data_IF_969584739752
#
_entry.id   IF_969584739752
#
_cell.length_a   1.000
_cell.length_b   1.000
_cell.length_c   1.000
_cell.angle_alpha   90.00
_cell.angle_beta   90.00
_cell.angle_gamma   90.00
#
_symmetry.space_group_name_H-M   'P 1'
#
loop_
_entity.id
_entity.type
_entity.pdbx_description
1 polymer ?
#
# COMPACT_ATOMS: atom_id res chain seq x y z
N UNK A 1 -18.61 -5.57 32.91
CA UNK A 1 -16.78 -5.58 33.77
C UNK A 1 -16.32 -6.19 32.55
N UNK A 2 -16.57 -7.63 31.98
CA UNK A 2 -15.83 -8.10 30.81
C UNK A 2 -15.50 -7.49 29.73
N UNK A 3 -16.19 -6.89 29.14
CA UNK A 3 -16.08 -5.81 28.22
C UNK A 3 -14.85 -4.86 28.33
N UNK A 4 -14.65 -4.33 29.93
CA UNK A 4 -13.75 -3.14 29.89
C UNK A 4 -12.22 -3.90 30.28
N UNK A 5 -12.55 -5.14 30.71
CA UNK A 5 -11.22 -6.14 31.36
C UNK A 5 -10.65 -6.39 29.99
N UNK A 6 -11.28 -6.95 28.82
CA UNK A 6 -11.09 -7.60 27.55
C UNK A 6 -10.42 -6.23 26.99
N UNK A 7 -11.16 -4.58 26.67
CA UNK A 7 -10.53 -4.06 26.19
C UNK A 7 -8.80 -3.36 27.28
N UNK A 8 -8.83 -3.77 27.84
CA UNK A 8 -7.60 -3.23 28.42
C UNK A 8 -6.22 -4.35 28.67
N UNK A 9 -6.80 -5.83 28.35
CA UNK A 9 -5.76 -7.11 28.23
C UNK A 9 -6.54 -7.98 27.57
N UNK A 10 -6.74 -8.29 25.78
CA UNK A 10 -7.20 -9.44 25.67
C UNK A 10 -6.75 -10.52 25.41
N UNK A 11 -5.09 -10.70 26.04
CA UNK A 11 -4.50 -11.92 26.55
C UNK A 11 -4.79 -12.45 27.69
N UNK A 12 -5.39 -11.46 28.53
CA UNK A 12 -5.79 -12.07 29.86
C UNK A 12 -6.93 -12.89 30.47
N UNK A 13 -7.75 -13.07 29.14
CA UNK A 13 -9.19 -13.05 28.88
C UNK A 13 -8.82 -15.29 29.42
N UNK A 14 -9.57 -16.00 30.05
CA UNK A 14 -9.70 -17.18 29.85
C UNK A 14 -10.41 -17.54 28.67
N UNK A 15 -10.62 -19.07 28.42
CA UNK A 15 -11.24 -19.52 27.11
C UNK A 15 -13.16 -19.56 27.25
N UNK A 16 -13.41 -19.31 28.55
CA UNK A 16 -14.89 -19.50 29.13
C UNK A 16 -15.04 -17.50 29.21
N UNK A 17 -14.15 -17.30 29.37
CA UNK A 17 -14.54 -15.68 29.29
C UNK A 17 -14.64 -15.42 27.28
N UNK A 18 -14.05 -15.94 26.88
CA UNK A 18 -14.34 -15.36 25.36
C UNK A 18 -15.88 -15.71 24.82
N UNK A 19 -15.79 -17.39 25.48
CA UNK A 19 -17.15 -17.68 24.61
C UNK A 19 -18.42 -17.17 25.45
N UNK A 20 -18.22 -16.39 26.75
CA UNK A 20 -19.34 -15.43 27.41
C UNK A 20 -19.27 -14.54 26.49
N UNK A 21 -18.72 -13.83 26.20
CA UNK A 21 -18.15 -12.59 25.51
C UNK A 21 -18.85 -12.58 23.86
N UNK A 22 -18.51 -13.56 23.21
CA UNK A 22 -18.88 -14.02 21.64
C UNK A 22 -20.74 -14.10 22.38
N UNK A 23 -20.87 -15.03 23.32
CA UNK A 23 -22.57 -15.28 23.32
C UNK A 23 -23.31 -13.65 24.18
N UNK A 24 -22.57 -12.80 24.73
CA UNK A 24 -23.38 -11.85 24.93
C UNK A 24 -23.63 -10.77 23.59
N UNK A 25 -21.99 -11.07 22.59
CA UNK A 25 -22.49 -10.17 21.53
C UNK A 25 -23.53 -10.32 20.96
N UNK A 26 -23.44 -11.63 20.29
CA UNK A 26 -24.90 -12.58 19.42
C UNK A 26 -26.23 -11.81 20.11
N UNK A 27 -26.43 -11.69 21.54
CA UNK A 27 -27.35 -11.94 21.97
C UNK A 27 -28.01 -10.38 22.01
N UNK A 28 -27.02 -9.36 21.98
CA UNK A 28 -27.12 -8.20 21.67
C UNK A 28 -27.57 -7.49 20.42
N UNK A 29 -26.85 -8.23 19.61
CA UNK A 29 -26.78 -8.27 18.36
C UNK A 29 -28.35 -8.53 17.74
N UNK A 30 -29.05 -9.67 17.92
CA UNK A 30 -30.13 -10.02 18.09
C UNK A 30 -31.11 -9.01 18.37
N UNK A 31 -30.84 -8.57 19.46
CA UNK A 31 -31.98 -7.61 20.02
C UNK A 31 -31.86 -6.07 18.96
N UNK A 32 -30.75 -5.85 18.51
CA UNK A 32 -30.75 -4.73 17.95
C UNK A 32 -30.93 -4.73 16.92
N UNK A 33 -31.36 -6.26 15.86
CA UNK A 33 -32.18 -6.45 14.96
C UNK A 33 -33.51 -6.32 14.93
N UNK A 34 -34.21 -7.36 16.51
CA UNK A 34 -35.49 -7.04 16.44
C UNK A 34 -36.12 -5.35 16.69
N UNK A 35 -35.29 -4.86 17.48
CA UNK A 35 -35.38 -3.39 17.74
C UNK A 35 -35.49 -2.97 16.46
N UNK A 36 -34.66 -2.46 15.62
CA UNK A 36 -34.89 -2.01 14.19
C UNK A 36 -35.82 -2.62 13.12
N UNK A 37 -36.39 -3.50 13.66
CA UNK A 37 -37.33 -4.42 12.56
C UNK A 37 -38.78 -4.19 13.00
N UNK A 38 -39.22 -3.88 14.80
CA UNK A 38 -40.10 -3.67 15.09
C UNK A 38 -40.69 -3.22 16.42
N UNK A 39 -39.42 -1.73 16.68
CA UNK A 39 -39.21 -1.36 17.53
C UNK A 39 -39.15 0.40 16.99
N UNK A 40 -39.77 0.66 16.99
CA UNK A 40 -39.79 2.29 16.47
C UNK A 40 -38.97 3.86 16.81
N UNK A 41 -38.45 3.04 18.43
CA UNK A 41 -37.39 3.74 18.62
C UNK A 41 -35.97 4.12 18.86
N UNK A 42 -35.84 5.17 17.98
CA UNK A 42 -34.15 5.32 17.60
C UNK A 42 -33.64 5.66 18.82
N UNK A 43 -33.49 5.78 20.27
CA UNK A 43 -33.09 6.30 21.19
C UNK A 43 -32.59 4.60 21.41
N UNK A 44 -33.80 3.88 21.64
CA UNK A 44 -32.90 2.39 22.09
C UNK A 44 -31.92 1.80 20.73
N UNK A 45 -32.27 2.11 20.00
CA UNK A 45 -31.51 1.89 18.56
C UNK A 45 -30.16 2.35 18.65
N UNK A 46 -29.91 3.65 19.02
CA UNK A 46 -28.91 4.30 19.16
C UNK A 46 -27.84 3.12 20.42
N UNK A 47 -28.88 3.37 21.59
CA UNK A 47 -28.07 3.01 22.90
C UNK A 47 -27.97 1.14 22.70
N UNK A 48 -28.50 0.14 22.29
CA UNK A 48 -27.92 -1.02 21.77
C UNK A 48 -26.52 -1.04 20.74
N UNK A 49 -27.09 -0.02 19.68
CA UNK A 49 -25.58 0.09 18.78
C UNK A 49 -24.61 0.34 18.99
N UNK A 50 -24.57 1.15 20.52
CA UNK A 50 -22.85 1.71 21.14
C UNK A 50 -22.80 0.23 21.70
N UNK A 51 -23.53 -0.35 22.13
CA UNK A 51 -23.42 -1.13 23.22
C UNK A 51 -22.79 -2.61 22.27
N UNK A 52 -23.20 -2.74 21.40
CA UNK A 52 -22.82 -3.80 19.88
C UNK A 52 -21.12 -3.47 19.51
N UNK A 53 -21.07 -1.88 18.84
CA UNK A 53 -19.81 -1.02 18.99
C UNK A 53 -18.54 -1.42 19.42
N UNK A 54 -19.05 -1.45 21.03
CA UNK A 54 -17.92 -1.84 21.99
C UNK A 54 -17.43 -3.28 22.09
N UNK A 55 -18.53 -4.36 22.16
CA UNK A 55 -17.90 -5.78 22.41
C UNK A 55 -17.40 -6.13 20.89
N UNK A 56 -17.94 -5.64 19.91
CA UNK A 56 -17.28 -5.86 18.23
C UNK A 56 -15.61 -5.30 18.40
N UNK A 57 -15.59 -4.27 18.83
CA UNK A 57 -13.89 -4.07 19.13
C UNK A 57 -13.12 -5.16 19.98
N UNK A 58 -13.63 -5.06 20.67
CA UNK A 58 -13.30 -6.62 21.78
C UNK A 58 -13.54 -8.19 20.84
N UNK A 59 -14.29 -8.47 20.48
CA UNK A 59 -14.64 -9.90 19.68
C UNK A 59 -13.56 -9.73 18.25
N UNK A 60 -13.62 -8.54 17.62
CA UNK A 60 -13.06 -8.58 16.56
C UNK A 60 -11.60 -7.96 16.78
N UNK A 61 -10.97 -7.62 18.09
CA UNK A 61 -10.20 -7.26 19.16
C UNK A 61 -9.14 -7.18 17.86
N UNK A 62 -8.27 -5.68 17.53
CA UNK A 62 -7.46 -4.85 16.73
C UNK A 62 -6.21 -6.22 16.79
N UNK A 63 -5.93 -6.87 15.16
CA UNK A 63 -5.88 -8.02 15.24
C UNK A 63 -4.54 -8.53 15.57
N UNK A 64 -3.64 -8.48 16.30
CA UNK A 64 -2.13 -8.79 16.71
C UNK A 64 -1.91 -10.00 16.30
N UNK A 65 -2.41 -11.18 15.39
CA UNK A 65 -2.49 -12.55 15.31
C UNK A 65 -1.95 -12.34 13.59
N UNK A 66 -2.69 -11.21 13.14
CA UNK A 66 -2.07 -11.27 11.58
C UNK A 66 -0.84 -9.78 11.45
N UNK A 67 -0.75 -9.07 12.36
CA UNK A 67 0.49 -8.28 12.28
C UNK A 67 1.89 -9.42 12.37
N UNK A 68 1.53 -10.29 13.25
CA UNK A 68 2.57 -11.25 13.55
C UNK A 68 3.04 -12.09 12.20
N UNK A 69 2.04 -12.65 11.53
CA UNK A 69 2.16 -13.39 10.67
C UNK A 69 2.66 -12.57 9.19
N UNK A 70 2.07 -11.59 8.93
CA UNK A 70 2.38 -10.70 8.15
C UNK A 70 4.04 -10.08 8.00
N UNK A 71 4.46 -9.48 9.66
CA UNK A 71 5.89 -9.64 9.85
C UNK A 71 6.55 -10.88 9.38
N UNK A 72 5.84 -12.26 9.61
CA UNK A 72 6.68 -13.47 9.85
C UNK A 72 6.24 -13.89 7.98
N UNK A 73 5.21 -13.25 7.16
CA UNK A 73 5.62 -13.66 5.86
C UNK A 73 6.78 -12.53 5.05
N UNK A 74 6.43 -11.56 5.58
CA UNK A 74 7.37 -10.09 4.99
C UNK A 74 9.01 -10.91 5.29
N UNK A 75 9.62 -11.65 6.68
CA UNK A 75 10.78 -11.78 7.24
C UNK A 75 10.79 -13.00 6.34
N UNK A 76 10.06 -14.04 6.03
CA UNK A 76 10.39 -15.72 5.68
C UNK A 76 10.18 -15.62 4.58
N UNK A 77 8.97 -14.90 3.95
CA UNK A 77 8.54 -15.45 2.47
C UNK A 77 8.94 -14.49 1.57
N UNK A 78 9.38 -13.30 2.37
CA UNK A 78 9.62 -12.77 1.26
C UNK A 78 10.78 -12.55 0.76
N UNK A 79 12.03 -12.91 1.17
CA UNK A 79 13.01 -12.97 0.93
C UNK A 79 13.39 -14.03 -0.34
N UNK A 80 12.57 -14.93 -0.03
CA UNK A 80 12.50 -16.24 -1.15
C UNK A 80 11.93 -15.40 -2.60
N UNK A 81 10.91 -14.92 -2.20
CA UNK A 81 10.40 -14.50 -3.49
C UNK A 81 10.97 -13.47 -4.12
N UNK A 82 11.80 -12.64 -3.32
CA UNK A 82 13.16 -11.74 -3.78
C UNK A 82 14.10 -12.17 -4.49
N UNK A 83 14.55 -13.99 -3.74
CA UNK A 83 15.42 -14.51 -4.88
C UNK A 83 14.99 -15.17 -5.90
N UNK A 84 13.71 -15.41 -6.02
CA UNK A 84 13.28 -16.24 -7.50
C UNK A 84 12.89 -14.95 -8.38
N UNK A 85 12.56 -13.86 -8.02
CA UNK A 85 12.89 -12.50 -9.12
C UNK A 85 13.92 -11.82 -9.36
N UNK A 86 14.92 -12.17 -8.83
CA UNK A 86 16.45 -11.69 -9.07
C UNK A 86 16.56 -11.89 -10.79
N UNK A 87 16.32 -12.77 -11.23
CA UNK A 87 16.88 -13.89 -12.27
C UNK A 87 15.76 -13.03 -13.23
N UNK A 88 14.49 -12.33 -13.35
CA UNK A 88 13.79 -12.15 -14.32
C UNK A 88 14.21 -10.40 -14.14
N UNK A 89 14.36 -9.78 -13.04
CA UNK A 89 14.33 -8.26 -12.44
C UNK A 89 16.23 -8.26 -13.48
N UNK A 90 16.78 -8.66 -13.29
CA UNK A 90 18.06 -8.73 -14.02
C UNK A 90 18.02 -8.81 -15.36
N UNK A 91 17.35 -9.85 -15.72
CA UNK A 91 17.37 -10.00 -17.26
C UNK A 91 16.75 -8.71 -17.84
N UNK A 92 15.27 -8.28 -17.08
CA UNK A 92 14.47 -7.07 -17.61
C UNK A 92 15.72 -5.91 -17.38
N UNK A 93 16.27 -5.69 -16.88
CA UNK A 93 17.35 -4.22 -16.49
C UNK A 93 18.12 -5.02 -17.89
N UNK A 94 19.01 -5.69 -17.82
CA UNK A 94 19.84 -5.79 -19.03
C UNK A 94 19.53 -5.63 -20.40
N UNK A 95 18.16 -6.28 -20.26
CA UNK A 95 17.21 -5.85 -21.74
C UNK A 95 17.07 -4.36 -22.13
N UNK A 96 16.53 -3.70 -20.80
CA UNK A 96 16.52 -1.83 -21.17
C UNK A 96 17.59 -1.28 -21.07
N UNK A 97 18.84 -1.53 -20.13
CA UNK A 97 19.92 -1.00 -20.57
C UNK A 97 20.77 -1.36 -22.01
N UNK A 98 20.68 -2.60 -22.50
CA UNK A 98 21.09 -2.73 -23.41
C UNK A 98 20.30 -1.87 -25.05
N UNK A 99 19.41 -2.20 -24.87
CA UNK A 99 18.34 -1.26 -25.73
C UNK A 99 18.67 0.49 -25.82
N UNK A 100 19.13 0.62 -24.61
CA UNK A 100 19.06 2.29 -24.37
C UNK A 100 20.68 2.45 -25.31
N UNK A 101 21.95 1.47 -24.59
CA UNK A 101 23.12 1.01 -25.09
C UNK A 101 23.10 1.26 -26.77
N UNK A 102 22.16 0.55 -27.22
CA UNK A 102 22.20 0.42 -28.94
C UNK A 102 21.63 1.64 -29.23
N UNK A 103 20.32 2.28 -28.82
CA UNK A 103 20.27 3.05 -29.38
C UNK A 103 21.70 4.80 -29.35
N UNK A 104 22.13 4.85 -27.96
CA UNK A 104 22.79 5.66 -27.82
C UNK A 104 24.28 5.49 -28.81
N UNK A 105 24.92 4.21 -28.88
CA UNK A 105 25.80 3.76 -30.03
C UNK A 105 25.42 4.30 -31.11
N UNK A 106 24.50 4.15 -31.81
CA UNK A 106 23.60 4.10 -33.43
C UNK A 106 23.87 5.95 -33.40
N UNK A 107 23.25 6.55 -32.38
CA UNK A 107 23.01 8.18 -32.36
C UNK A 107 24.47 8.78 -32.36
N UNK A 108 25.99 7.83 -31.40
CA UNK A 108 26.74 8.38 -31.71
C UNK A 108 27.85 8.24 -32.74
N UNK A 109 27.18 6.95 -33.98
CA UNK A 109 28.34 6.52 -34.77
C UNK A 109 27.38 7.17 -36.53
N UNK A 110 26.40 7.11 -36.36
CA UNK A 110 25.40 7.83 -37.31
C UNK A 110 24.87 8.61 -37.25
N UNK A 111 25.79 9.46 -38.45
CA UNK A 111 24.65 11.13 -38.83
C UNK A 111 23.73 10.96 -38.87
N UNK A 112 23.10 10.16 -40.46
CA UNK A 112 21.82 9.46 -40.14
C UNK A 112 21.07 9.41 -39.35
N UNK A 113 21.24 8.75 -38.09
CA UNK A 113 20.62 8.66 -36.87
C UNK A 113 20.27 9.99 -35.75
N UNK A 114 21.22 11.02 -36.25
CA UNK A 114 20.50 12.18 -35.53
C UNK A 114 19.76 13.27 -36.01
N UNK A 115 19.86 12.69 -37.42
CA UNK A 115 19.17 13.51 -38.62
C UNK A 115 17.70 12.93 -38.41
N UNK A 116 17.38 11.56 -38.09
CA UNK A 116 16.22 10.76 -37.61
C UNK A 116 15.69 11.37 -36.50
N UNK A 117 16.46 11.62 -35.93
CA UNK A 117 15.98 11.47 -34.14
C UNK A 117 15.21 12.79 -33.69
N UNK A 118 15.37 13.95 -34.77
CA UNK A 118 14.27 15.23 -34.95
C UNK A 118 14.02 15.97 -36.13
N UNK A 119 12.65 16.61 -36.35
CA UNK A 119 12.48 17.48 -37.66
C UNK A 119 13.64 18.38 -37.58
N UNK A 120 14.06 18.66 -38.86
CA UNK A 120 14.83 19.91 -39.00
C UNK A 120 15.17 21.18 -38.46
N UNK A 121 13.59 21.41 -38.05
CA UNK A 121 13.28 23.03 -37.47
C UNK A 121 13.76 22.59 -36.13
N UNK A 122 13.27 21.78 -35.33
CA UNK A 122 13.98 21.48 -33.65
C UNK A 122 15.03 21.89 -33.74
N UNK A 123 16.32 21.22 -34.68
CA UNK A 123 17.32 20.79 -34.30
C UNK A 123 18.39 22.19 -34.65
N UNK A 124 17.62 23.03 -35.11
CA UNK A 124 18.37 24.62 -36.11
C UNK A 124 17.60 24.67 -34.17
N UNK A 125 16.76 25.13 -33.94
CA UNK A 125 16.09 26.11 -33.12
C UNK A 125 16.82 25.53 -31.81
N UNK A 126 17.55 24.03 -31.20
CA UNK A 126 18.09 23.53 -30.32
C UNK A 126 19.74 24.44 -30.67
N UNK A 127 20.43 24.78 -31.39
CA UNK A 127 21.59 24.85 -31.70
C UNK A 127 21.55 26.27 -31.69
N UNK A 128 20.68 26.79 -32.32
CA UNK A 128 21.10 28.81 -32.45
C UNK A 128 20.53 28.74 -30.88
N UNK A 129 19.37 28.81 -30.57
CA UNK A 129 18.85 29.34 -29.36
C UNK A 129 18.73 28.64 -27.96
N UNK A 130 18.60 27.25 -27.89
CA UNK A 130 18.41 26.23 -26.82
C UNK A 130 20.49 26.23 -26.23
N UNK A 131 21.29 25.66 -27.21
CA UNK A 131 22.41 25.65 -26.50
C UNK A 131 23.37 27.14 -25.82
N UNK A 132 23.23 27.91 -26.97
CA UNK A 132 23.78 28.94 -26.32
C UNK A 132 22.92 29.47 -25.04
N UNK A 133 21.76 29.45 -24.95
CA UNK A 133 21.21 29.83 -23.75
C UNK A 133 21.97 29.22 -22.71
N UNK A 134 22.35 27.70 -22.82
CA UNK A 134 22.24 26.62 -21.71
C UNK A 134 23.75 26.81 -21.19
N UNK A 135 24.40 27.50 -22.04
CA UNK A 135 26.32 27.93 -21.83
C UNK A 135 26.27 29.24 -21.27
N UNK A 136 25.54 30.11 -21.97
CA UNK A 136 25.31 31.58 -21.05
C UNK A 136 24.85 31.84 -19.66
N UNK A 137 23.99 30.97 -19.61
CA UNK A 137 23.02 31.30 -18.29
C UNK A 137 23.36 30.73 -17.21
N UNK A 138 24.72 29.70 -17.33
CA UNK A 138 25.61 29.61 -16.04
C UNK A 138 26.62 30.51 -16.05
N UNK A 139 27.16 31.37 -15.09
CA UNK A 139 27.99 32.36 -14.81
C UNK A 139 29.19 31.34 -14.35
N UNK A 140 29.90 31.32 -14.98
CA UNK A 140 31.32 30.15 -14.95
C UNK A 140 31.61 30.41 -13.61
N UNK A 141 31.52 29.04 -13.19
CA UNK A 141 31.58 29.31 -11.39
C UNK A 141 33.62 28.67 -11.40
N UNK A 142 34.51 30.07 -11.81
CA UNK A 142 35.64 29.87 -11.28
C UNK A 142 36.01 30.27 -10.18
#
# INVERSE_FOLDING_TARGET
MLVARAARDPRALAPDEVDELVRLHLTVSSQLSTARTHLDDPELTAALSRRVARSSAVVHGTRPRTWRTVVQGVTRTFPAAVWHARLPIAVSTLVFAASFAVMAVWLALSPEAVEASAPEEVRRAYLEEDFEAYYSSEPGTA
#
